data_IF_330800055239
#
_entry.id   IF_330800055239
#
_cell.length_a   1.000
_cell.length_b   1.000
_cell.length_c   1.000
_cell.angle_alpha   90.00
_cell.angle_beta   90.00
_cell.angle_gamma   90.00
#
_symmetry.space_group_name_H-M   'P 1'
#
loop_
_entity.id
_entity.type
_entity.pdbx_description
1 polymer ?
#
# COMPACT_ATOMS: atom_id res chain seq x y z
N UNK A 1 22.10 25.88 -1.95
CA UNK A 1 21.59 26.05 -3.30
C UNK A 1 21.63 25.05 -4.13
N UNK A 2 20.77 24.66 -5.97
CA UNK A 2 20.91 23.95 -6.34
C UNK A 2 19.20 22.80 -6.16
N UNK A 3 17.88 22.87 -6.56
CA UNK A 3 17.41 23.64 -7.38
C UNK A 3 15.82 23.14 -7.97
N UNK A 4 14.79 23.19 -6.98
CA UNK A 4 13.39 23.47 -7.35
C UNK A 4 13.18 23.93 -8.38
N UNK A 5 12.61 23.19 -9.79
CA UNK A 5 11.67 23.55 -10.77
C UNK A 5 12.02 23.24 -11.73
N UNK A 6 10.69 22.32 -11.98
CA UNK A 6 10.08 22.13 -13.83
C UNK A 6 9.14 21.71 -13.18
N UNK A 7 7.39 22.37 -13.06
CA UNK A 7 6.77 21.82 -13.22
C UNK A 7 6.44 22.84 -14.97
N UNK A 8 5.66 21.98 -16.09
CA UNK A 8 5.45 22.82 -17.34
C UNK A 8 4.26 21.75 -17.77
N UNK A 9 3.31 21.42 -17.33
CA UNK A 9 1.87 20.50 -18.32
C UNK A 9 1.78 22.11 -19.06
N UNK A 10 2.22 22.23 -20.02
CA UNK A 10 1.80 22.69 -21.23
C UNK A 10 0.01 22.53 -21.68
N UNK A 11 -1.32 23.67 -21.38
CA UNK A 11 -2.07 23.00 -21.48
C UNK A 11 -2.89 24.02 -22.89
N UNK A 12 -2.43 23.01 -23.81
CA UNK A 12 -3.41 23.54 -25.12
C UNK A 12 -4.49 22.84 -25.30
N UNK A 13 -5.75 23.42 -25.30
CA UNK A 13 -6.51 22.77 -25.37
C UNK A 13 -7.68 23.26 -26.87
N UNK A 14 -7.26 23.56 -27.87
CA UNK A 14 -8.04 23.96 -28.93
C UNK A 14 -9.58 23.53 -29.20
N UNK A 15 -10.51 24.00 -28.56
CA UNK A 15 -12.13 22.91 -28.86
C UNK A 15 -12.11 23.68 -30.32
N UNK A 16 -12.48 22.42 -31.19
CA UNK A 16 -12.85 22.54 -32.44
C UNK A 16 -14.72 22.07 -32.40
N UNK A 17 -15.50 23.05 -31.83
CA UNK A 17 -17.17 22.80 -32.24
C UNK A 17 -17.78 21.94 -33.94
N UNK A 18 -17.70 20.81 -33.91
CA UNK A 18 -19.23 20.59 -34.87
C UNK A 18 -19.34 19.24 -34.24
N UNK A 19 -20.98 19.29 -34.17
CA UNK A 19 -21.97 17.98 -33.67
C UNK A 19 -21.68 16.75 -33.60
N UNK A 20 -22.06 16.03 -32.64
CA UNK A 20 -22.18 14.80 -32.37
C UNK A 20 -21.91 14.49 -30.70
N UNK A 21 -23.01 13.51 -30.38
CA UNK A 21 -23.01 13.58 -29.08
C UNK A 21 -21.87 13.19 -28.24
N UNK A 22 -20.76 13.45 -27.91
CA UNK A 22 -19.68 13.13 -27.60
C UNK A 22 -20.39 12.39 -26.02
N UNK A 23 -20.51 11.43 -25.72
CA UNK A 23 -20.54 10.25 -24.71
C UNK A 23 -19.63 11.43 -23.28
N UNK A 24 -19.98 11.63 -22.33
CA UNK A 24 -19.60 11.54 -20.82
C UNK A 24 -19.19 10.68 -20.68
N UNK A 25 -17.42 10.16 -21.01
CA UNK A 25 -17.11 9.16 -20.47
C UNK A 25 -17.26 9.28 -18.59
N UNK A 26 -18.04 7.99 -18.03
CA UNK A 26 -18.19 8.33 -16.91
C UNK A 26 -17.04 8.55 -16.29
N UNK A 27 -16.82 8.91 -15.24
CA UNK A 27 -15.65 8.90 -14.03
C UNK A 27 -15.63 7.77 -13.54
N UNK A 28 -15.07 7.09 -14.06
CA UNK A 28 -14.72 6.20 -13.46
C UNK A 28 -14.08 5.89 -12.18
N UNK A 29 -15.53 5.78 -11.03
CA UNK A 29 -14.44 6.26 -9.44
C UNK A 29 -13.29 5.70 -9.24
N UNK A 30 -12.39 6.05 -8.70
CA UNK A 30 -11.15 6.07 -8.31
C UNK A 30 -10.98 4.67 -7.44
N UNK A 31 -11.44 3.49 -7.96
CA UNK A 31 -11.02 2.71 -6.81
C UNK A 31 -10.33 1.29 -7.45
N UNK A 32 -9.71 1.71 -8.82
CA UNK A 32 -8.89 0.74 -9.37
C UNK A 32 -7.85 1.34 -10.21
N UNK A 33 -6.88 2.28 -9.17
CA UNK A 33 -5.54 2.25 -9.11
C UNK A 33 -5.06 1.53 -8.28
N UNK A 34 -4.72 0.47 -8.71
CA UNK A 34 -3.53 -0.75 -7.50
C UNK A 34 -2.47 -0.24 -7.98
N UNK A 35 -1.55 0.04 -6.69
CA UNK A 35 -0.13 0.22 -6.48
C UNK A 35 0.49 1.65 -7.73
N UNK A 36 -0.03 2.77 -7.39
CA UNK A 36 1.13 3.45 -7.45
C UNK A 36 1.95 4.27 -5.90
N UNK A 37 3.20 3.02 -5.92
CA UNK A 37 3.75 3.34 -5.01
C UNK A 37 3.53 3.40 -3.43
N UNK A 38 3.70 2.81 -2.51
CA UNK A 38 3.53 2.83 -1.24
C UNK A 38 4.33 4.00 -0.73
N UNK A 39 3.98 5.73 -0.11
CA UNK A 39 4.93 6.71 -0.28
C UNK A 39 4.91 6.85 1.64
N UNK A 40 6.22 7.26 1.69
CA UNK A 40 6.63 8.09 2.83
C UNK A 40 5.78 9.12 3.63
N UNK A 41 4.88 9.08 4.31
CA UNK A 41 4.32 10.10 4.90
C UNK A 41 4.66 11.19 6.09
N UNK A 42 4.76 12.23 6.26
CA UNK A 42 5.07 13.08 7.49
C UNK A 42 4.71 12.17 8.79
N UNK A 43 2.97 12.17 8.74
CA UNK A 43 2.11 11.63 9.55
C UNK A 43 2.00 10.21 10.26
N UNK A 44 1.94 9.23 9.15
CA UNK A 44 1.82 7.90 9.32
C UNK A 44 3.08 7.37 9.37
N UNK A 45 3.97 7.47 8.49
CA UNK A 45 5.00 6.61 7.80
C UNK A 45 4.74 6.12 6.37
N UNK A 46 5.36 4.97 5.93
CA UNK A 46 4.76 4.17 4.97
C UNK A 46 3.76 4.11 4.83
N UNK A 47 2.81 4.45 3.85
CA UNK A 47 1.49 4.17 3.73
C UNK A 47 1.25 4.02 1.90
N UNK A 48 0.62 2.98 2.02
CA UNK A 48 -0.13 2.63 0.88
C UNK A 48 -0.97 2.87 0.27
N UNK A 49 -2.22 3.85 1.07
CA UNK A 49 -3.10 3.90 0.33
C UNK A 49 -4.67 3.11 0.92
N UNK A 50 -4.54 2.24 1.84
CA UNK A 50 -5.66 1.63 2.11
C UNK A 50 -5.84 1.33 3.46
N UNK A 51 -5.39 1.64 4.07
CA UNK A 51 -5.44 2.02 5.64
C UNK A 51 -4.58 2.78 6.66
N UNK A 52 -4.73 3.81 7.64
CA UNK A 52 -4.15 5.00 7.74
C UNK A 52 -3.19 4.88 9.53
N UNK A 53 -4.69 3.74 10.12
CA UNK A 53 -4.98 3.49 11.05
C UNK A 53 -3.26 2.66 11.96
N UNK A 54 -3.02 2.51 13.18
CA UNK A 54 -2.22 1.30 13.60
C UNK A 54 -3.05 0.75 15.34
N UNK A 55 -4.44 0.74 15.60
CA UNK A 55 -4.70 -0.22 16.30
C UNK A 55 -5.85 -0.93 16.36
N UNK A 56 -5.94 -1.18 15.07
CA UNK A 56 -6.65 -2.51 14.62
C UNK A 56 -5.52 -3.96 14.61
N UNK A 57 -6.07 -4.87 15.37
CA UNK A 57 -5.68 -6.35 15.19
C UNK A 57 -6.17 -6.93 14.33
N UNK A 58 -4.86 -7.54 13.47
CA UNK A 58 -4.84 -7.93 12.78
C UNK A 58 -4.65 -9.89 12.63
N UNK A 59 -5.33 -10.69 12.03
CA UNK A 59 -4.67 -12.29 12.58
C UNK A 59 -5.57 -13.06 11.26
N UNK A 60 -5.11 -14.20 11.20
CA UNK A 60 -5.66 -15.01 10.27
C UNK A 60 -7.33 -14.95 10.43
N UNK A 61 -7.93 -14.77 9.43
CA UNK A 61 -9.07 -14.82 9.04
C UNK A 61 -9.88 -13.66 8.87
N UNK A 62 -9.13 -12.49 9.87
CA UNK A 62 -9.18 -11.00 8.94
C UNK A 62 -9.35 -10.55 7.79
N UNK A 63 -10.05 -9.91 6.98
CA UNK A 63 -10.40 -9.36 6.01
C UNK A 63 -10.64 -7.45 5.73
N UNK A 64 -9.71 -7.06 4.77
CA UNK A 64 -10.78 -5.62 4.24
C UNK A 64 -9.34 -4.89 3.88
N UNK A 65 -9.62 -3.58 4.23
CA UNK A 65 -8.76 -2.33 3.78
C UNK A 65 -7.60 -2.44 4.09
N UNK A 66 -7.55 -2.68 6.18
CA UNK A 66 -6.40 -3.04 6.80
C UNK A 66 -5.59 -4.08 6.53
N UNK A 67 -5.97 -5.26 5.68
CA UNK A 67 -5.47 -6.39 5.47
C UNK A 67 -4.57 -6.22 3.89
N UNK A 68 -5.23 -5.44 3.15
CA UNK A 68 -4.31 -4.72 2.01
C UNK A 68 -3.28 -3.86 2.59
N UNK A 69 -3.16 -2.90 3.16
CA UNK A 69 -2.40 -1.96 4.03
C UNK A 69 -0.94 -2.98 4.01
N UNK A 70 -1.70 -3.62 5.45
CA UNK A 70 -0.05 -5.07 5.58
C UNK A 70 0.40 -5.70 4.43
N UNK A 71 -0.68 -6.01 3.73
CA UNK A 71 0.05 -6.90 2.16
C UNK A 71 0.70 -5.97 1.51
N UNK A 72 0.25 -4.81 1.41
CA UNK A 72 1.15 -3.90 0.15
C UNK A 72 2.24 -3.08 0.77
N UNK A 73 2.71 -2.75 2.31
CA UNK A 73 3.44 -2.72 3.15
C UNK A 73 4.24 -3.39 3.00
N UNK A 74 4.45 -4.90 3.40
CA UNK A 74 5.02 -6.21 3.53
C UNK A 74 5.59 -6.10 1.73
N UNK A 75 4.96 -6.27 0.75
CA UNK A 75 5.05 -6.50 -0.34
C UNK A 75 6.15 -5.27 -1.11
N UNK A 76 5.94 -3.85 -0.88
CA UNK A 76 6.67 -3.34 -1.88
C UNK A 76 7.44 -2.55 -1.20
N UNK A 77 7.42 -2.12 0.55
CA UNK A 77 8.56 -1.68 1.34
C UNK A 77 8.90 -2.42 1.83
N UNK A 78 9.47 -3.74 1.77
CA UNK A 78 10.73 -4.75 2.40
C UNK A 78 11.24 -5.43 1.45
N UNK A 79 12.41 -6.29 2.12
CA UNK A 79 13.17 -7.17 1.32
C UNK A 79 11.95 -8.38 1.02
N UNK A 80 11.26 -8.34 1.46
CA UNK A 80 10.21 -9.67 1.15
C UNK A 80 10.44 -10.35 -0.11
N UNK A 81 9.89 -10.24 -1.02
CA UNK A 81 10.48 -10.78 -2.94
C UNK A 81 11.96 -10.90 -2.80
N UNK A 82 12.65 -10.62 -2.18
CA UNK A 82 14.45 -11.55 -2.22
C UNK A 82 14.78 -12.29 -1.39
N UNK A 83 13.48 -13.00 -0.46
CA UNK A 83 13.56 -14.09 0.70
C UNK A 83 12.28 -15.16 -0.04
N UNK A 84 11.72 -14.79 -0.90
CA UNK A 84 10.73 -15.97 -1.29
C UNK A 84 10.47 -15.66 -3.02
N UNK A 85 9.93 -16.99 -3.33
CA UNK A 85 9.86 -17.20 -5.06
C UNK A 85 8.18 -16.63 -5.73
N UNK A 86 7.80 -16.61 -4.78
CA UNK A 86 6.29 -16.01 -4.73
C UNK A 86 5.41 -14.48 -3.95
N UNK A 87 5.49 -13.71 -4.88
CA UNK A 87 4.80 -12.36 -4.19
C UNK A 87 4.06 -12.25 -3.47
N UNK A 88 4.17 -11.97 -2.05
CA UNK A 88 2.98 -11.90 -1.20
C UNK A 88 1.72 -10.97 -2.44
N UNK A 89 0.19 -11.79 -2.21
CA UNK A 89 -0.99 -10.74 -3.08
C UNK A 89 -1.51 -10.16 -1.86
N UNK A 90 -2.08 -9.06 -2.67
CA UNK A 90 -2.51 -7.79 -2.05
C UNK A 90 -4.35 -7.71 -2.05
N UNK A 91 -4.92 -9.03 -1.54
CA UNK A 91 -6.25 -8.83 -1.69
C UNK A 91 -7.07 -8.58 -0.61
N UNK A 92 -6.42 -8.34 0.48
CA UNK A 92 -6.98 -8.11 1.59
C UNK A 92 -8.11 -9.14 2.30
N UNK A 93 -7.44 -10.45 2.50
CA UNK A 93 -7.94 -11.23 2.75
C UNK A 93 -6.94 -12.10 3.97
N UNK A 94 -6.77 -12.06 5.46
CA UNK A 94 -5.51 -12.57 6.02
C UNK A 94 -5.57 -14.21 6.16
N UNK A 95 -5.30 -14.33 4.91
CA UNK A 95 -4.96 -16.04 5.03
C UNK A 95 -3.60 -16.43 5.23
N UNK A 96 -3.38 -17.97 5.83
CA UNK A 96 -1.69 -18.45 5.84
C UNK A 96 -0.69 -17.74 4.69
N UNK A 97 -1.13 -17.44 3.89
CA UNK A 97 0.09 -17.16 3.51
C UNK A 97 0.82 -15.43 3.76
N UNK A 98 -0.83 -14.75 4.24
CA UNK A 98 -0.62 -13.31 4.75
C UNK A 98 0.04 -13.31 5.82
N UNK A 99 -0.04 -14.47 7.11
CA UNK A 99 0.03 -14.90 8.36
C UNK A 99 1.67 -15.45 8.37
N UNK A 100 2.25 -15.90 6.95
CA UNK A 100 3.68 -16.28 6.64
C UNK A 100 4.53 -15.15 6.74
N UNK A 101 3.75 -13.95 5.70
CA UNK A 101 4.64 -13.02 5.28
C UNK A 101 4.31 -11.88 6.94
N UNK A 102 3.35 -11.80 7.17
CA UNK A 102 3.76 -10.98 8.83
C UNK A 102 4.80 -11.74 9.78
N UNK A 103 4.76 -13.08 9.94
CA UNK A 103 5.60 -13.55 10.77
C UNK A 103 7.01 -13.82 10.42
N UNK A 104 7.28 -13.39 9.44
CA UNK A 104 8.63 -13.30 8.46
C UNK A 104 9.16 -11.77 8.68
N UNK A 105 7.77 -11.19 8.67
CA UNK A 105 8.22 -9.52 9.03
C UNK A 105 9.00 -9.20 9.86
N UNK A 106 8.22 -9.48 11.00
CA UNK A 106 8.34 -9.61 12.40
C UNK A 106 9.66 -10.40 12.85
N UNK A 107 9.98 -11.46 12.43
CA UNK A 107 11.69 -11.90 12.87
C UNK A 107 12.31 -11.35 12.54
N UNK A 108 12.48 -10.90 10.87
CA UNK A 108 13.36 -9.91 10.24
C UNK A 108 13.31 -8.67 10.50
N UNK A 109 12.19 -7.92 11.00
CA UNK A 109 12.14 -6.02 11.86
C UNK A 109 12.49 -6.13 12.69
N UNK A 110 11.64 -7.24 13.74
CA UNK A 110 11.07 -6.62 14.90
C UNK A 110 11.68 -7.82 16.05
N UNK A 111 12.56 -9.04 15.83
CA UNK A 111 13.43 -9.95 16.38
C UNK A 111 12.71 -11.09 16.60
N UNK A 112 13.72 -11.86 17.26
CA UNK A 112 12.75 -13.42 16.94
C UNK A 112 11.88 -13.64 17.93
N UNK A 113 11.73 -12.67 19.33
CA UNK A 113 10.80 -12.59 20.01
C UNK A 113 9.29 -11.82 20.50
N UNK A 114 9.02 -12.04 18.95
CA UNK A 114 7.82 -10.81 18.69
C UNK A 114 7.08 -11.63 17.48
N UNK A 115 7.20 -13.36 17.01
CA UNK A 115 7.13 -13.39 15.88
C UNK A 115 5.41 -14.46 16.10
N UNK A 116 4.44 -13.80 16.45
CA UNK A 116 2.92 -14.44 16.50
C UNK A 116 2.06 -14.36 15.04
N UNK A 117 2.85 -13.69 14.33
CA UNK A 117 1.86 -13.72 13.40
C UNK A 117 0.76 -12.65 13.29
N UNK A 118 0.22 -11.65 14.51
CA UNK A 118 -0.46 -11.14 14.94
C UNK A 118 -0.17 -9.58 14.55
N UNK A 119 -0.87 -8.90 13.43
CA UNK A 119 -0.46 -7.08 13.59
C UNK A 119 -1.00 -6.07 14.94
N UNK A 120 -0.52 -6.60 15.66
CA UNK A 120 -1.22 -5.53 16.70
C UNK A 120 -0.14 -3.93 16.13
N UNK A 121 -0.18 -3.10 17.35
CA UNK A 121 0.12 -1.83 17.59
C UNK A 121 1.67 -1.86 16.82
N UNK A 122 2.58 -2.62 17.87
CA UNK A 122 3.91 -2.54 17.58
C UNK A 122 4.40 -2.87 16.17
N UNK A 123 3.53 -4.27 15.31
CA UNK A 123 3.86 -4.51 14.30
C UNK A 123 3.24 -2.99 13.36
N UNK A 124 2.25 -2.58 13.12
CA UNK A 124 2.20 -1.24 12.47
C UNK A 124 3.20 -0.49 12.88
N UNK A 125 3.38 0.16 14.13
CA UNK A 125 4.32 1.06 14.30
C UNK A 125 5.53 0.87 13.43
N UNK A 126 6.49 -0.57 13.17
CA UNK A 126 7.19 -1.12 12.70
C UNK A 126 7.35 -1.19 10.99
N UNK A 127 6.28 -1.38 10.24
CA UNK A 127 5.86 -1.51 8.88
C UNK A 127 5.53 -0.04 8.36
N UNK A 128 5.67 0.88 9.35
CA UNK A 128 5.45 2.37 8.90
C UNK A 128 7.20 2.92 8.76
N UNK A 129 8.05 2.18 9.61
CA UNK A 129 9.16 2.87 9.98
C UNK A 129 10.59 2.21 9.10
N UNK A 130 9.66 0.55 8.40
CA UNK A 130 11.07 0.25 7.79
C UNK A 130 12.10 1.08 6.83
#
# INVERSE_FOLDING_TARGET
>A
MKNVRKSLVVLTATVALFGGSVAVAGTASAAAAAAENCRKTQTVGWYCGHHAGRTVVLAQGSKGAAVREVQALIANTTAYYAYHSTPLHVDGDYGPATRAAVRWFQGHYMGSGHVDGVVGPNTWNRLRKV
#
